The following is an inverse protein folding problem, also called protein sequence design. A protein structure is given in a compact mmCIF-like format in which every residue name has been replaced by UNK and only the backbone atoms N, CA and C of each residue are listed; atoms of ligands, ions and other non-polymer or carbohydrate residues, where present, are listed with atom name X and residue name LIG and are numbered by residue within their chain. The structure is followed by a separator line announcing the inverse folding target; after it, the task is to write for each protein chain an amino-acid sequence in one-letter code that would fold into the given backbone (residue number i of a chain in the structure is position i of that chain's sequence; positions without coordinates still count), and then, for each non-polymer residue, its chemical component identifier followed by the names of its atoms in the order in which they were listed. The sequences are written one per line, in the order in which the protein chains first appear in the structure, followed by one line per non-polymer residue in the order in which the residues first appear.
data_IF_093054572341
#
_entry.id   IF_093054572341
#
_cell.length_a   1.000
_cell.length_b   1.000
_cell.length_c   1.000
_cell.angle_alpha   90.00
_cell.angle_beta   90.00
_cell.angle_gamma   90.00
#
_symmetry.space_group_name_H-M   'P 1'
#
loop_
_entity.id
_entity.type
_entity.pdbx_description
1 polymer ?
#
# COMPACT_ATOMS: atom_id res chain seq x y z
N UNK A 1 -21.02 64.16 -28.99
CA UNK A 1 -21.92 63.18 -27.65
C UNK A 1 -21.84 62.26 -27.99
N UNK A 2 -21.79 61.17 -29.42
CA UNK A 2 -22.16 60.05 -29.92
C UNK A 2 -21.30 58.85 -29.84
N UNK A 3 -20.01 59.26 -29.93
CA UNK A 3 -18.92 59.07 -29.99
C UNK A 3 -18.57 58.17 -28.49
N UNK A 4 -19.13 58.90 -27.28
CA UNK A 4 -18.99 58.19 -26.01
C UNK A 4 -19.62 57.47 -25.82
N UNK A 5 -20.81 57.20 -26.33
CA UNK A 5 -22.10 55.98 -26.20
C UNK A 5 -21.77 54.66 -26.84
N UNK A 6 -20.96 54.65 -27.76
CA UNK A 6 -20.14 52.91 -28.45
C UNK A 6 -19.44 52.88 -27.72
N UNK A 7 -18.53 53.46 -26.94
CA UNK A 7 -17.04 52.74 -26.41
C UNK A 7 -17.77 52.33 -24.80
N UNK A 8 -19.08 53.35 -24.56
CA UNK A 8 -19.39 52.70 -23.00
C UNK A 8 -20.42 50.89 -23.66
N UNK A 9 -20.86 51.45 -24.03
CA UNK A 9 -21.42 50.20 -24.80
C UNK A 9 -20.74 49.03 -25.22
N UNK A 10 -19.99 48.93 -25.98
CA UNK A 10 -18.11 48.24 -25.84
C UNK A 10 -17.67 47.59 -24.55
N UNK A 11 -17.54 48.42 -23.52
CA UNK A 11 -17.12 48.03 -21.92
C UNK A 11 -18.12 47.23 -21.70
N UNK A 12 -19.28 47.70 -21.60
CA UNK A 12 -20.05 47.22 -20.91
C UNK A 12 -20.58 45.52 -21.50
N UNK A 13 -20.54 45.24 -22.88
CA UNK A 13 -20.81 44.12 -23.38
C UNK A 13 -19.20 42.86 -23.13
N UNK A 14 -18.42 43.51 -23.00
CA UNK A 14 -16.61 43.24 -22.75
C UNK A 14 -17.06 42.55 -21.26
N UNK A 15 -17.24 43.31 -20.73
CA UNK A 15 -17.33 43.22 -18.93
C UNK A 15 -18.45 42.03 -18.77
N UNK A 16 -19.36 41.91 -19.96
CA UNK A 16 -20.40 40.50 -19.57
C UNK A 16 -19.57 39.32 -20.41
N UNK A 17 -18.85 39.32 -20.63
CA UNK A 17 -18.27 38.37 -21.84
C UNK A 17 -17.09 37.14 -20.42
N UNK A 18 -16.68 38.15 -19.78
CA UNK A 18 -15.48 38.10 -18.69
C UNK A 18 -16.03 37.46 -17.43
N UNK A 19 -17.54 37.55 -17.18
CA UNK A 19 -17.77 36.70 -16.18
C UNK A 19 -18.58 35.26 -16.30
N UNK A 20 -18.20 34.94 -17.69
CA UNK A 20 -18.76 33.70 -17.90
C UNK A 20 -17.46 32.53 -17.44
N UNK A 21 -16.87 32.34 -16.15
CA UNK A 21 -16.35 31.23 -15.63
C UNK A 21 -17.64 30.16 -15.66
N UNK A 22 -17.27 29.30 -16.72
CA UNK A 22 -18.14 28.20 -16.65
C UNK A 22 -18.27 27.19 -14.97
N UNK A 23 -18.90 27.48 -14.61
CA UNK A 23 -19.20 26.65 -13.59
C UNK A 23 -19.03 24.94 -13.45
N UNK A 24 -17.66 24.69 -13.52
CA UNK A 24 -17.58 23.15 -13.29
C UNK A 24 -18.66 22.31 -12.82
N UNK A 25 -20.06 22.22 -13.87
CA UNK A 25 -20.66 21.07 -12.62
C UNK A 25 -19.90 19.61 -12.41
N UNK A 26 -19.73 19.77 -11.19
CA UNK A 26 -18.94 19.01 -10.56
C UNK A 26 -19.95 17.57 -10.07
N UNK A 27 -19.68 16.62 -11.41
CA UNK A 27 -20.57 15.49 -11.46
C UNK A 27 -20.45 14.87 -10.29
N UNK A 28 -21.71 14.93 -9.00
CA UNK A 28 -21.95 14.47 -7.89
C UNK A 28 -21.99 12.62 -8.55
N UNK A 29 -21.16 11.88 -8.50
CA UNK A 29 -21.14 10.57 -8.43
C UNK A 29 -21.72 10.03 -7.10
N UNK A 30 -23.00 9.81 -7.01
CA UNK A 30 -23.80 8.96 -5.83
C UNK A 30 -23.46 7.17 -6.04
N UNK A 31 -22.70 6.84 -5.42
CA UNK A 31 -22.27 5.11 -5.37
C UNK A 31 -20.87 5.55 -4.64
N UNK A 32 -19.89 4.20 -4.70
CA UNK A 32 -18.61 3.72 -4.92
C UNK A 32 -17.74 4.11 -5.68
N UNK A 33 -16.66 4.81 -5.41
CA UNK A 33 -15.42 5.71 -6.39
C UNK A 33 -14.13 4.31 -6.19
N UNK A 34 -13.96 4.02 -6.91
CA UNK A 34 -12.32 3.34 -6.31
C UNK A 34 -11.66 4.33 -5.68
N UNK A 35 -11.19 3.80 -4.67
CA UNK A 35 -10.49 5.14 -3.86
C UNK A 35 -8.99 5.31 -4.16
N UNK A 36 -8.02 4.49 -4.90
CA UNK A 36 -7.00 4.71 -5.78
C UNK A 36 -7.34 5.83 -7.31
N UNK A 37 -7.29 6.69 -7.53
CA UNK A 37 -8.07 6.97 -8.43
C UNK A 37 -6.80 7.23 -9.65
N UNK A 38 -5.59 7.90 -9.28
CA UNK A 38 -4.31 7.82 -9.59
C UNK A 38 -3.49 6.94 -9.89
N UNK A 39 -2.86 6.18 -10.73
CA UNK A 39 -2.00 5.48 -10.68
C UNK A 39 -0.50 5.93 -11.38
N UNK A 40 0.62 5.72 -10.61
CA UNK A 40 1.82 6.65 -10.86
C UNK A 40 2.59 5.57 -11.46
N UNK A 41 3.14 5.41 -12.97
CA UNK A 41 4.37 4.86 -13.49
C UNK A 41 5.15 5.15 -12.48
N UNK A 42 6.00 3.97 -13.03
CA UNK A 42 7.63 3.74 -11.92
C UNK A 42 8.71 4.88 -13.41
N UNK A 43 8.80 4.73 -14.45
CA UNK A 43 9.01 5.08 -15.89
C UNK A 43 8.72 7.10 -15.74
N UNK A 44 7.79 7.39 -14.83
CA UNK A 44 7.33 8.57 -14.63
C UNK A 44 8.16 9.45 -13.65
N UNK A 45 8.45 8.42 -12.67
CA UNK A 45 9.32 9.00 -11.32
C UNK A 45 10.85 8.72 -11.99
N UNK A 46 11.05 7.90 -12.98
CA UNK A 46 12.93 7.46 -12.97
C UNK A 46 12.98 8.77 -14.05
N UNK A 47 12.21 9.05 -15.27
CA UNK A 47 12.40 10.39 -15.93
C UNK A 47 12.27 12.04 -15.32
N UNK A 48 11.81 11.93 -14.08
CA UNK A 48 11.51 13.09 -13.28
C UNK A 48 10.64 13.70 -13.77
N UNK A 49 9.17 13.10 -14.29
CA UNK A 49 8.52 13.47 -14.35
C UNK A 49 7.67 14.08 -13.21
N UNK A 50 7.43 12.99 -12.32
CA UNK A 50 7.33 13.09 -11.35
C UNK A 50 8.35 13.25 -10.38
N UNK A 51 8.03 14.52 -8.88
CA UNK A 51 8.93 14.66 -8.42
C UNK A 51 8.80 14.14 -7.25
N UNK A 52 9.80 13.66 -6.45
CA UNK A 52 10.19 12.89 -5.14
C UNK A 52 8.75 13.45 -4.07
N UNK A 53 8.70 14.44 -4.05
CA UNK A 53 7.72 15.25 -3.53
C UNK A 53 6.04 14.72 -3.43
N UNK A 54 5.62 14.57 -4.93
CA UNK A 54 5.08 14.39 -5.30
C UNK A 54 4.77 12.58 -5.00
N UNK A 55 5.56 11.44 -5.24
CA UNK A 55 5.58 10.04 -4.94
C UNK A 55 5.60 10.13 -3.87
N UNK A 56 5.80 10.89 -2.49
CA UNK A 56 5.51 10.57 -0.72
C UNK A 56 4.08 11.03 -0.93
N UNK A 57 3.70 12.50 -1.40
CA UNK A 57 2.32 12.53 -1.30
C UNK A 57 1.18 11.38 -1.81
N UNK A 58 1.83 11.02 -2.84
CA UNK A 58 0.65 9.65 -3.57
C UNK A 58 0.67 8.56 -2.73
N UNK A 59 1.92 8.21 -2.39
CA UNK A 59 2.16 7.27 -1.18
C UNK A 59 1.41 7.08 -0.05
N UNK A 60 1.49 8.55 0.68
CA UNK A 60 0.34 9.04 1.70
C UNK A 60 -1.04 8.52 1.24
N UNK A 61 -1.16 8.96 0.17
CA UNK A 61 -2.71 9.16 -0.60
C UNK A 61 -3.38 7.32 -0.60
N UNK A 62 -2.38 6.17 -1.21
CA UNK A 62 -2.48 5.04 -1.30
C UNK A 62 -2.50 4.37 0.18
N UNK A 63 -1.15 4.68 0.90
CA UNK A 63 -1.32 4.10 2.57
C UNK A 63 -2.81 4.17 3.35
N UNK A 64 -3.82 5.50 3.21
CA UNK A 64 -4.74 5.57 3.70
C UNK A 64 -6.01 5.49 2.94
N UNK A 65 -6.08 5.11 1.61
CA UNK A 65 -7.15 4.67 1.33
C UNK A 65 -7.97 3.73 1.46
N UNK A 66 -9.55 3.60 2.14
CA UNK A 66 -9.79 2.50 1.97
C UNK A 66 -10.27 1.62 1.18
N UNK A 67 -10.15 0.46 0.41
CA UNK A 67 -9.62 -0.55 -0.55
C UNK A 67 -11.01 -0.61 -0.23
N UNK A 68 -11.98 -0.11 -1.42
CA UNK A 68 -13.51 -0.85 -1.70
C UNK A 68 -13.28 -2.70 -2.62
N UNK A 69 -14.42 -2.62 -2.85
CA UNK A 69 -14.48 -3.53 -4.23
C UNK A 69 -14.22 -3.61 -5.49
N UNK A 70 -14.20 -2.16 -6.06
CA UNK A 70 -13.37 -1.72 -6.85
C UNK A 70 -11.89 -1.37 -6.82
N UNK A 71 -11.84 -1.29 -5.83
CA UNK A 71 -10.19 -1.49 -5.66
C UNK A 71 -9.69 -3.07 -5.16
N UNK A 72 -10.78 -4.56 -5.78
CA UNK A 72 -10.58 -5.31 -5.38
C UNK A 72 -10.51 -5.78 -3.86
N UNK A 73 -10.16 -5.25 -3.10
CA UNK A 73 -10.22 -5.34 -1.94
C UNK A 73 -8.74 -5.15 -1.01
N UNK A 74 -8.13 -4.85 -2.27
CA UNK A 74 -6.45 -5.28 -2.10
C UNK A 74 -6.33 -6.87 -2.56
N UNK A 75 -5.61 -7.25 -2.09
CA UNK A 75 -5.66 -8.97 -2.83
C UNK A 75 -6.57 -9.57 -1.59
N UNK A 76 -7.79 -9.87 -2.04
CA UNK A 76 -8.40 -10.91 -0.98
C UNK A 76 -8.04 -12.47 -1.58
N UNK A 77 -7.55 -13.02 -2.51
CA UNK A 77 -6.60 -14.21 -2.10
C UNK A 77 -5.29 -14.11 -1.70
N UNK A 78 -4.62 -13.20 -1.08
CA UNK A 78 -3.31 -13.59 -0.23
C UNK A 78 -3.40 -14.22 0.76
N UNK A 79 -2.92 -15.25 0.59
CA UNK A 79 -2.56 -16.23 1.96
C UNK A 79 -1.81 -15.87 2.68
N UNK A 80 -1.50 -14.69 3.38
CA UNK A 80 -0.40 -13.80 4.03
C UNK A 80 1.17 -14.68 3.38
N UNK A 81 1.16 -15.31 2.82
CA UNK A 81 2.53 -15.81 2.05
C UNK A 81 2.38 -15.78 0.65
N UNK A 82 3.31 -16.17 0.03
CA UNK A 82 3.70 -16.28 -1.48
C UNK A 82 2.80 -16.99 -1.92
N UNK A 83 1.77 -17.96 -1.73
CA UNK A 83 0.65 -18.66 -1.49
C UNK A 83 -0.53 -17.95 -2.06
N UNK A 84 -1.86 -18.87 -2.39
CA UNK A 84 -2.91 -18.79 -2.79
C UNK A 84 -3.99 -19.01 -2.09
N UNK A 85 -4.88 -18.27 -1.43
CA UNK A 85 -5.71 -19.19 -0.15
C UNK A 85 -6.89 -19.77 -1.30
N UNK A 86 -7.35 -21.34 -1.06
CA UNK A 86 -7.64 -22.04 -2.07
C UNK A 86 -9.24 -21.55 -2.06
N UNK A 87 -9.68 -21.13 -1.16
CA UNK A 87 -10.99 -21.10 -0.91
C UNK A 87 -11.57 -19.48 -0.77
N UNK A 88 -11.75 -18.39 -1.78
CA UNK A 88 -11.83 -17.59 -1.55
C UNK A 88 -13.25 -17.07 -0.78
N UNK A 89 -13.13 -16.61 0.52
CA UNK A 89 -14.54 -16.56 1.33
C UNK A 89 -14.77 -15.02 0.83
N UNK A 90 -16.47 -15.10 1.02
CA UNK A 90 -17.55 -13.86 0.30
C UNK A 90 -18.03 -13.56 1.71
N UNK A 91 -18.87 -12.04 0.88
CA UNK A 91 -19.49 -11.42 2.38
C UNK A 91 -20.62 -12.38 2.85
N UNK A 92 -20.93 -12.64 4.05
CA UNK A 92 -20.20 -12.02 5.18
C UNK A 92 -18.46 -12.30 5.58
N UNK A 93 -18.22 -13.48 5.71
CA UNK A 93 -17.22 -13.81 5.57
C UNK A 93 -15.63 -13.65 5.07
N UNK A 94 -15.67 -12.50 3.94
CA UNK A 94 -14.80 -11.96 3.60
C UNK A 94 -14.18 -10.77 4.02
N UNK A 95 -14.66 -10.43 5.75
CA UNK A 95 -14.21 -9.72 6.42
C UNK A 95 -13.53 -10.37 7.74
N UNK A 96 -12.67 -10.85 8.25
CA UNK A 96 -12.10 -11.87 9.56
C UNK A 96 -11.19 -11.64 9.98
N UNK A 97 -11.13 -11.10 11.23
CA UNK A 97 -10.13 -10.59 12.08
C UNK A 97 -9.13 -11.54 12.50
N UNK A 98 -8.90 -12.48 12.11
CA UNK A 98 -8.16 -13.31 12.63
C UNK A 98 -7.35 -14.31 11.53
N UNK A 99 -8.63 -14.55 10.33
CA UNK A 99 -7.93 -15.65 9.45
C UNK A 99 -7.63 -14.75 8.39
N UNK A 100 -8.98 -13.77 8.22
CA UNK A 100 -9.64 -12.82 6.89
C UNK A 100 -8.38 -11.62 6.82
N UNK A 101 -8.90 -11.07 5.30
CA UNK A 101 -8.46 -9.69 5.73
C UNK A 101 -9.19 -8.62 6.56
N UNK A 102 -8.45 -8.54 7.62
CA UNK A 102 -9.30 -7.91 8.87
C UNK A 102 -8.69 -6.37 8.95
N UNK A 103 -8.68 -5.57 7.87
CA UNK A 103 -8.70 -4.02 7.24
C UNK A 103 -8.70 -3.66 6.27
N UNK A 104 -8.82 -2.47 5.69
CA UNK A 104 -9.31 -1.72 4.43
C UNK A 104 -8.24 -0.71 3.95
N UNK A 105 -7.26 -0.46 4.98
CA UNK A 105 -6.04 0.34 4.95
C UNK A 105 -4.77 0.04 5.53
N UNK A 106 -4.01 0.56 5.18
CA UNK A 106 -2.44 0.23 5.82
C UNK A 106 -2.97 0.90 7.17
N UNK A 107 -3.60 2.31 6.97
CA UNK A 107 -3.21 3.00 8.20
C UNK A 107 -4.84 2.67 9.37
N UNK A 108 -5.42 1.75 9.21
CA UNK A 108 -6.03 0.49 10.07
C UNK A 108 -5.51 0.81 10.88
N UNK A 109 -3.87 0.05 10.77
CA UNK A 109 -3.10 -0.58 11.86
C UNK A 109 -2.13 0.01 11.99
N UNK A 110 -1.32 1.14 11.19
CA UNK A 110 -0.49 1.50 11.19
C UNK A 110 -0.54 3.57 11.46
N UNK A 111 -1.13 3.28 12.81
CA UNK A 111 -1.57 4.91 13.08
C UNK A 111 -1.52 5.83 14.24
N UNK A 112 -0.31 4.68 15.41
CA UNK A 112 -0.96 5.70 16.57
C UNK A 112 1.14 6.07 16.78
N UNK A 113 1.63 7.39 17.05
CA UNK A 113 0.77 8.24 17.47
C UNK A 113 -0.38 9.06 16.22
N UNK A 114 0.22 8.98 15.33
CA UNK A 114 0.22 9.17 13.52
C UNK A 114 0.28 8.20 12.31
N UNK A 115 -0.59 8.42 11.33
CA UNK A 115 -0.49 7.20 10.60
C UNK A 115 1.09 6.89 10.13
N UNK A 116 0.89 6.11 9.41
CA UNK A 116 2.56 5.16 9.66
C UNK A 116 2.97 4.94 10.44
N UNK A 117 2.56 5.02 11.81
CA UNK A 117 3.15 4.55 13.06
C UNK A 117 2.87 3.55 13.55
N UNK A 118 2.83 2.90 14.87
CA UNK A 118 2.71 1.07 15.49
C UNK A 118 0.78 1.46 15.51
N UNK A 119 0.70 0.21 15.95
CA UNK A 119 -0.79 0.05 16.47
C UNK A 119 -0.74 0.04 18.11
N UNK A 120 -2.28 0.10 18.72
CA UNK A 120 -2.12 -0.72 20.22
C UNK A 120 -2.62 -2.14 20.22
N UNK A 121 -3.35 -2.89 21.22
CA UNK A 121 -3.69 -4.19 21.46
C UNK A 121 -4.81 -4.40 20.27
N UNK A 122 -5.75 -3.60 20.13
CA UNK A 122 -6.78 -3.53 19.29
C UNK A 122 -6.09 -3.71 17.69
N UNK A 123 -4.80 -3.48 17.16
CA UNK A 123 -4.75 -3.41 15.76
C UNK A 123 -3.87 -4.92 16.19
N UNK A 124 -3.12 -5.63 16.78
CA UNK A 124 -2.14 -6.31 16.74
C UNK A 124 -2.70 -7.68 15.61
N UNK A 125 -2.04 -7.79 14.67
CA UNK A 125 -1.61 -9.09 13.89
C UNK A 125 -1.75 -10.49 14.82
N UNK A 126 -2.43 -11.17 13.91
CA UNK A 126 -2.48 -13.20 14.30
C UNK A 126 -1.75 -13.45 13.05
N UNK A 127 -0.41 -13.81 13.47
CA UNK A 127 0.31 -14.23 12.62
C UNK A 127 0.31 -15.79 12.21
N UNK A 128 0.11 -16.49 11.60
CA UNK A 128 -0.06 -17.82 10.97
C UNK A 128 -1.62 -18.48 11.15
N UNK A 129 -2.47 -17.33 11.74
CA UNK A 129 -3.72 -17.85 11.88
C UNK A 129 -4.18 -18.09 10.42
N UNK A 130 -3.96 -17.70 9.26
CA UNK A 130 -4.11 -17.61 8.36
C UNK A 130 -4.20 -19.04 7.64
N UNK A 131 -3.68 -19.79 7.99
CA UNK A 131 -3.09 -21.40 7.81
C UNK A 131 -4.44 -22.18 8.36
N UNK A 132 -5.09 -21.30 9.68
CA UNK A 132 -5.80 -22.51 9.83
C UNK A 132 -7.63 -22.13 8.53
N UNK A 133 -8.20 -22.98 8.82
CA UNK A 133 -10.02 -23.10 8.20
C UNK A 133 -10.28 -21.66 8.92
N UNK A 134 -10.96 -21.20 7.71
CA UNK A 134 -11.72 -20.12 8.63
C UNK A 134 -12.11 -20.01 10.38
N UNK A 135 -11.46 -19.18 10.82
CA UNK A 135 -11.53 -19.34 12.40
C UNK A 135 -12.78 -18.17 12.48
N UNK A 136 -13.75 -18.45 13.24
CA UNK A 136 -14.88 -17.45 13.68
C UNK A 136 -15.09 -18.25 15.52
N UNK A 137 -15.14 -17.25 16.01
CA UNK A 137 -15.69 -17.41 17.38
C UNK A 137 -17.22 -18.09 18.01
N UNK A 138 -17.44 -18.93 16.94
CA UNK A 138 -18.88 -19.17 16.98
C UNK A 138 -18.76 -20.81 17.59
N UNK A 139 -18.72 -20.84 19.00
CA UNK A 139 -18.49 -22.45 19.83
C UNK A 139 -20.06 -22.61 20.05
N UNK A 140 -20.89 -23.88 20.17
CA UNK A 140 -21.50 -23.91 20.88
C UNK A 140 -21.31 -24.63 22.10
N UNK A 141 -19.58 -24.80 22.54
CA UNK A 141 -19.24 -25.44 23.83
C UNK A 141 -18.23 -24.44 24.56
N UNK A 142 -18.52 -23.41 24.99
CA UNK A 142 -17.40 -22.51 25.92
C UNK A 142 -16.93 -23.29 27.19
N UNK A 143 -17.36 -24.49 27.16
CA UNK A 143 -16.53 -25.30 28.08
C UNK A 143 -15.20 -25.76 28.31
N UNK A 144 -14.05 -25.02 27.16
CA UNK A 144 -13.16 -24.99 27.47
C UNK A 144 -12.19 -24.16 26.89
N UNK A 145 -11.46 -23.48 27.99
CA UNK A 145 -10.38 -22.02 27.65
C UNK A 145 -9.65 -22.83 26.60
N UNK A 146 -10.01 -21.90 24.84
CA UNK A 146 -9.18 -21.58 24.10
C UNK A 146 -7.89 -20.75 24.08
N UNK A 147 -6.57 -20.93 23.68
CA UNK A 147 -5.90 -19.88 24.14
C UNK A 147 -5.13 -19.59 22.43
N UNK A 148 -5.10 -18.50 22.75
CA UNK A 148 -5.02 -17.49 21.64
C UNK A 148 -3.58 -18.06 21.01
N UNK A 149 -2.92 -19.03 21.43
CA UNK A 149 -1.65 -19.51 20.58
C UNK A 149 -1.77 -20.77 19.97
N UNK A 150 -2.65 -21.28 20.41
CA UNK A 150 -3.17 -22.42 19.80
C UNK A 150 -4.04 -22.36 18.41
N UNK A 151 -4.16 -20.77 17.93
CA UNK A 151 -4.82 -20.30 16.53
C UNK A 151 -3.97 -19.84 15.54
N UNK A 152 -3.24 -18.64 16.80
CA UNK A 152 -1.86 -17.78 15.84
C UNK A 152 -1.11 -17.01 16.79
N UNK A 153 0.00 -16.34 16.63
CA UNK A 153 1.02 -15.67 17.30
C UNK A 153 0.69 -14.29 16.90
N UNK A 154 -0.10 -13.55 18.03
CA UNK A 154 -0.57 -12.09 18.22
C UNK A 154 0.87 -11.35 18.60
N UNK A 155 1.13 -10.61 17.65
CA UNK A 155 2.21 -9.47 17.74
C UNK A 155 1.57 -8.33 17.54
N UNK A 156 2.37 -7.00 18.21
CA UNK A 156 2.04 -5.92 17.99
C UNK A 156 2.24 -5.02 16.63
N UNK A 157 1.75 -4.28 16.10
CA UNK A 157 1.49 -3.62 15.10
C UNK A 157 2.69 -2.60 15.24
N UNK A 158 4.03 -2.68 14.15
CA UNK A 158 5.24 -1.95 14.55
C UNK A 158 4.79 -0.62 13.22
N UNK A 159 5.71 0.25 14.36
CA UNK A 159 6.08 1.83 13.43
C UNK A 159 6.65 1.28 11.82
N UNK A 160 6.23 2.60 11.33
CA UNK A 160 6.75 2.33 9.90
C UNK A 160 7.90 3.26 9.25
N UNK A 161 7.37 4.54 10.23
CA UNK A 161 8.28 5.24 10.17
C UNK A 161 9.54 5.67 9.61
N UNK A 162 9.94 5.80 8.28
CA UNK A 162 11.51 6.09 8.11
C UNK A 162 11.69 4.44 7.17
N UNK A 163 11.05 3.68 7.80
CA UNK A 163 11.02 2.27 7.49
C UNK A 163 11.83 1.91 5.88
N UNK A 164 10.74 2.90 4.96
CA UNK A 164 10.87 2.67 3.47
C UNK A 164 11.74 3.32 2.46
N UNK A 165 12.96 3.61 2.72
CA UNK A 165 14.27 3.94 2.44
C UNK A 165 15.10 3.50 2.75
N UNK A 166 15.12 2.48 3.73
CA UNK A 166 16.16 1.45 4.62
C UNK A 166 15.76 0.48 3.64
N UNK A 167 14.30 -0.01 3.91
CA UNK A 167 13.64 -1.16 2.79
C UNK A 167 14.32 -1.26 1.18
N UNK A 168 14.11 0.19 1.01
CA UNK A 168 14.82 0.36 -0.76
C UNK A 168 16.23 -0.27 -0.56
N UNK A 169 16.90 0.36 0.13
CA UNK A 169 18.64 0.17 0.19
C UNK A 169 18.69 -1.17 0.52
N UNK A 170 17.56 -1.66 1.12
CA UNK A 170 18.38 -3.37 1.79
C UNK A 170 17.83 -4.31 0.60
N UNK A 171 17.14 -4.15 -0.53
CA UNK A 171 16.61 -4.22 -1.77
C UNK A 171 17.51 -4.64 -2.96
N UNK A 172 18.00 -2.91 -2.82
CA UNK A 172 19.29 -2.83 -3.53
C UNK A 172 20.51 -3.96 -2.94
N UNK A 173 20.90 -3.78 -2.04
CA UNK A 173 22.10 -4.47 -1.37
C UNK A 173 21.56 -6.18 -1.83
N UNK A 174 20.67 -6.59 -1.69
CA UNK A 174 20.21 -8.04 -1.52
C UNK A 174 20.40 -8.60 -3.05
N UNK A 175 20.13 -7.71 -3.91
CA UNK A 175 20.36 -7.87 -5.07
C UNK A 175 21.64 -7.79 -5.68
N UNK A 176 22.61 -6.59 -4.90
CA UNK A 176 24.14 -7.08 -5.40
C UNK A 176 24.63 -8.28 -4.66
N UNK A 177 23.92 -8.27 -3.62
CA UNK A 177 25.16 -9.35 -2.94
C UNK A 177 24.12 -11.08 -3.43
N UNK A 178 23.32 -11.20 -4.07
CA UNK A 178 22.60 -12.40 -5.17
C UNK A 178 23.90 -12.43 -6.06
N UNK A 179 24.17 -11.28 -6.82
CA UNK A 179 24.42 -11.20 -8.14
C UNK A 179 26.04 -11.42 -7.63
N UNK A 180 26.39 -11.31 -6.86
CA UNK A 180 27.84 -11.83 -6.20
C UNK A 180 28.11 -13.18 -6.30
N UNK A 181 27.15 -13.65 -5.02
CA UNK A 181 26.61 -15.19 -5.16
C UNK A 181 27.11 -16.25 -6.52
N UNK A 182 25.72 -15.59 -7.62
CA UNK A 182 26.06 -16.22 -8.35
C UNK A 182 27.38 -15.71 -9.26
N UNK A 183 28.00 -15.00 -9.19
CA UNK A 183 29.28 -15.19 -10.07
C UNK A 183 30.43 -15.89 -8.92
N UNK A 184 30.40 -16.47 -7.84
CA UNK A 184 31.09 -17.09 -7.05
C UNK A 184 30.58 -18.54 -7.90
N UNK A 185 29.23 -18.91 -7.53
CA UNK A 185 28.94 -20.00 -8.32
C UNK A 185 29.62 -20.59 -9.68
N UNK A 186 29.28 -19.62 -10.34
CA UNK A 186 29.99 -19.66 -11.94
C UNK A 186 31.51 -19.97 -11.82
N UNK A 187 32.39 -18.84 -10.68
CA UNK A 187 33.74 -19.64 -11.15
C UNK A 187 33.95 -21.23 -10.15
N UNK A 188 33.07 -21.36 -9.25
CA UNK A 188 33.30 -22.33 -8.61
C UNK A 188 33.22 -23.96 -9.99
N UNK A 189 32.02 -23.46 -10.31
CA UNK A 189 31.93 -24.78 -11.64
C UNK A 189 32.95 -24.46 -12.48
N UNK A 190 33.15 -23.69 -13.28
CA UNK A 190 34.70 -23.50 -13.99
C UNK A 190 35.80 -23.55 -13.73
N UNK A 191 35.79 -23.57 -12.23
CA UNK A 191 37.34 -23.68 -11.85
C UNK A 191 37.41 -25.46 -11.26
N UNK A 192 36.53 -25.64 -11.49
CA UNK A 192 36.40 -27.54 -10.42
C UNK A 192 36.35 -27.17 -8.95
N UNK A 193 36.20 -26.32 -8.47
CA UNK A 193 36.98 -25.90 -6.89
C UNK A 193 36.24 -25.01 -6.30
N UNK A 194 36.21 -25.27 -4.61
CA UNK A 194 35.32 -24.49 -3.58
C UNK A 194 35.88 -22.94 -4.00
N UNK A 195 35.38 -22.10 -4.20
CA UNK A 195 35.15 -20.41 -4.28
C UNK A 195 35.01 -19.83 -3.27
N UNK A 196 35.72 -18.73 -3.09
CA UNK A 196 35.23 -17.90 -1.84
C UNK A 196 35.65 -16.26 -2.34
N UNK A 197 34.41 -15.23 -2.06
CA UNK A 197 34.26 -14.35 -2.29
C UNK A 197 33.75 -13.28 -1.03
N UNK A 198 34.49 -12.00 -1.13
CA UNK A 198 34.00 -11.21 0.66
C UNK A 198 32.84 -11.06 -0.50
N UNK A 199 31.39 -11.40 0.62
CA UNK A 199 30.66 -10.18 0.10
C UNK A 199 30.29 -8.96 0.50
N UNK A 200 30.19 -8.41 -0.44
CA UNK A 200 30.18 -6.49 -0.09
C UNK A 200 28.84 -5.89 -0.86
N UNK A 201 28.25 -5.32 -0.32
CA UNK A 201 27.39 -3.72 -1.01
C UNK A 201 27.16 -2.65 -0.20
N UNK A 202 27.12 -1.41 -0.50
CA UNK A 202 26.90 0.27 -0.25
C UNK A 202 27.78 0.22 0.82
N UNK A 203 29.49 -0.51 1.47
CA UNK A 203 30.03 -0.59 2.23
C UNK A 203 30.19 -1.41 2.92
N UNK A 204 29.28 -1.89 2.94
CA UNK A 204 29.37 -3.02 4.47
C UNK A 204 29.82 -4.25 3.91
N UNK A 205 30.51 -5.26 4.74
CA UNK A 205 30.93 -6.47 4.61
C UNK A 205 29.50 -7.41 5.19
N UNK A 206 29.71 -9.13 4.44
CA UNK A 206 28.81 -9.54 5.33
C UNK A 206 29.60 -11.01 5.25
#
# INVERSE_FOLDING_TARGET
MKFSWNIILIFIILSITFSCSASQNKIIYIGDEPSVKKHISQSDIESGLISIEDVVIHGKELFTARFNSLDGFGRPLSAGDRTRRKNKKIFPENFNRISGPESQACSDCHNMPIVGGGGSNVTNVFSSAEKSPFLDFDTESLDSDIKLSEVGNERNTIGMFGSGLVELLAREMTKDLIAQRATAEALAIKEDRNVRILLSTKGVNF
#
